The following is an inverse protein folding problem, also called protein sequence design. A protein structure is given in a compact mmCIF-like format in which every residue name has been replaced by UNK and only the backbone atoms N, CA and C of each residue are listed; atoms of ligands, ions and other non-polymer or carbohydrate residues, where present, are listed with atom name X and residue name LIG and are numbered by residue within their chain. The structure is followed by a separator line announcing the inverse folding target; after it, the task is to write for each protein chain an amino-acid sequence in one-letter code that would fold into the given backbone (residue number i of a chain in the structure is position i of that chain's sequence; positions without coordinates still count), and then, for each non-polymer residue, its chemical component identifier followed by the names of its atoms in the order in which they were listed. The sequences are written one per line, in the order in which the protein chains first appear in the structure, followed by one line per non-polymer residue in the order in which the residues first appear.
data_IF_814240398440
#
_entry.id   IF_814240398440
#
_cell.length_a   1.000
_cell.length_b   1.000
_cell.length_c   1.000
_cell.angle_alpha   90.00
_cell.angle_beta   90.00
_cell.angle_gamma   90.00
#
_symmetry.space_group_name_H-M   'P 1'
#
loop_
_entity.id
_entity.type
_entity.pdbx_description
1 polymer ?
#
# COMPACT_ATOMS: atom_id res chain seq x y z
N UNK A 1 4.26 22.08 14.61
CA UNK A 1 3.60 21.63 13.45
C UNK A 1 3.48 23.40 12.81
N UNK A 2 3.55 23.78 11.58
CA UNK A 2 3.73 24.99 11.46
C UNK A 2 2.43 25.47 10.59
N UNK A 3 1.80 26.31 10.99
CA UNK A 3 0.64 26.60 10.57
C UNK A 3 0.05 26.33 9.05
N UNK A 4 1.53 26.94 8.26
CA UNK A 4 1.58 26.27 6.78
C UNK A 4 1.24 25.12 6.71
N UNK A 5 2.02 24.37 7.19
CA UNK A 5 2.16 23.11 7.31
C UNK A 5 0.75 22.52 6.77
N UNK A 6 0.04 22.59 8.04
CA UNK A 6 -1.36 22.12 8.18
C UNK A 6 -2.25 22.30 7.47
N UNK A 7 -2.26 23.82 6.62
CA UNK A 7 -3.01 24.45 5.39
C UNK A 7 -2.92 23.75 4.01
N UNK A 8 -0.84 23.15 4.09
CA UNK A 8 -0.48 22.34 2.91
C UNK A 8 -1.45 21.01 2.95
N UNK A 9 -1.26 20.35 4.12
CA UNK A 9 -1.96 18.72 4.46
C UNK A 9 -3.32 19.13 4.13
N UNK A 10 -4.47 20.08 4.18
CA UNK A 10 -5.81 20.65 4.20
C UNK A 10 -5.90 20.40 2.44
N UNK A 11 -5.22 21.05 1.65
CA UNK A 11 -5.26 20.88 0.60
C UNK A 11 -4.73 19.93 0.01
N UNK A 12 -3.94 18.97 0.29
CA UNK A 12 -3.73 17.52 -0.50
C UNK A 12 -4.57 17.11 0.04
N UNK A 13 -5.20 16.93 1.08
CA UNK A 13 -6.58 16.20 1.27
C UNK A 13 -7.73 16.08 0.03
N UNK A 14 -8.07 17.54 0.08
CA UNK A 14 -8.87 17.84 -0.94
C UNK A 14 -8.85 17.73 -2.03
N UNK A 15 -7.26 17.95 -2.82
CA UNK A 15 -6.86 17.20 -4.02
C UNK A 15 -6.80 15.88 -4.34
N UNK A 16 -6.71 15.05 -3.04
CA UNK A 16 -6.96 13.69 -2.96
C UNK A 16 -8.61 12.84 -3.61
N UNK A 17 -8.92 13.74 -2.30
CA UNK A 17 -10.74 13.49 -2.84
C UNK A 17 -10.92 13.71 -4.42
N UNK A 18 -10.38 14.75 -4.76
CA UNK A 18 -10.90 14.54 -6.38
C UNK A 18 -10.51 13.83 -7.07
N UNK A 19 -9.56 12.94 -6.61
CA UNK A 19 -8.91 11.85 -7.29
C UNK A 19 -7.25 12.25 -7.96
N UNK A 20 -6.52 13.31 -7.69
CA UNK A 20 -5.26 13.77 -8.16
C UNK A 20 -4.03 12.93 -7.20
N UNK A 21 -3.31 12.11 -8.51
CA UNK A 21 -2.05 11.18 -7.62
C UNK A 21 -1.23 12.10 -7.39
N UNK A 22 -0.19 11.81 -6.86
CA UNK A 22 0.74 12.92 -6.07
C UNK A 22 1.74 13.71 -6.77
N UNK A 23 1.98 13.51 -7.99
CA UNK A 23 2.58 14.04 -9.14
C UNK A 23 1.43 15.15 -9.69
N UNK A 24 0.22 15.43 -9.72
CA UNK A 24 -0.85 16.53 -9.88
C UNK A 24 -0.65 17.24 -8.83
N UNK A 25 -0.87 16.68 -7.59
CA UNK A 25 -0.36 17.74 -6.21
C UNK A 25 0.38 18.28 -6.12
N UNK A 26 1.66 17.53 -6.67
CA UNK A 26 2.77 18.43 -6.70
C UNK A 26 2.59 19.76 -7.59
N UNK A 27 2.20 19.38 -8.74
CA UNK A 27 2.15 20.24 -10.13
C UNK A 27 1.44 21.42 -9.03
N UNK A 28 0.26 21.35 -9.00
CA UNK A 28 -1.07 22.14 -8.22
C UNK A 28 -0.47 23.10 -7.31
N UNK A 29 0.59 22.61 -6.56
CA UNK A 29 1.17 23.03 -4.83
C UNK A 29 1.87 23.84 -5.54
N UNK A 30 2.89 23.83 -6.75
CA UNK A 30 4.06 24.12 -6.54
C UNK A 30 5.56 23.81 -5.78
N UNK A 31 5.17 22.41 -5.40
CA UNK A 31 6.02 21.78 -4.53
C UNK A 31 7.17 20.67 -5.22
N UNK A 32 8.06 20.56 -4.51
CA UNK A 32 8.95 19.66 -5.28
C UNK A 32 8.29 17.95 -5.10
N UNK A 33 8.39 16.85 -6.07
CA UNK A 33 7.83 15.62 -6.14
C UNK A 33 7.86 15.03 -4.73
N UNK A 34 9.43 15.27 -4.12
CA UNK A 34 9.26 14.43 -2.87
C UNK A 34 8.40 15.05 -1.00
N UNK A 35 8.34 16.30 -1.61
CA UNK A 35 7.86 17.03 -0.08
C UNK A 35 6.04 16.49 -0.58
N UNK A 36 5.39 17.23 -1.97
CA UNK A 36 4.31 16.25 -1.87
C UNK A 36 3.97 14.87 -1.79
N UNK A 37 4.80 14.19 -2.06
CA UNK A 37 5.09 12.50 -1.39
C UNK A 37 4.75 12.40 -0.34
N UNK A 38 5.67 13.20 0.31
CA UNK A 38 5.97 13.06 2.28
C UNK A 38 4.09 13.75 2.77
N UNK A 39 3.85 15.00 2.03
CA UNK A 39 2.28 14.93 2.42
C UNK A 39 1.29 14.43 2.33
N UNK A 40 1.51 13.16 1.01
CA UNK A 40 0.73 12.35 0.69
C UNK A 40 0.82 11.46 1.58
N UNK A 41 1.89 10.87 1.72
CA UNK A 41 2.08 9.51 2.97
C UNK A 41 1.09 9.93 4.62
N UNK A 42 1.67 11.44 4.79
CA UNK A 42 0.96 11.70 5.97
C UNK A 42 -0.34 11.90 6.03
N UNK A 43 -1.05 12.29 5.12
CA UNK A 43 -2.68 12.45 4.81
C UNK A 43 -3.16 10.67 5.25
N UNK A 44 -2.43 10.21 4.37
CA UNK A 44 -3.08 9.12 4.61
C UNK A 44 -2.54 8.06 5.33
N UNK A 45 -1.44 8.36 6.68
CA UNK A 45 -1.47 7.88 7.80
C UNK A 45 -2.40 8.81 8.95
N UNK A 46 -2.96 9.72 8.76
CA UNK A 46 -3.96 10.65 9.79
C UNK A 46 -5.02 9.29 8.85
N UNK A 47 -5.21 9.82 7.98
CA UNK A 47 -6.35 8.81 7.41
C UNK A 47 -6.73 7.65 7.81
N UNK A 48 -6.03 6.62 7.94
CA UNK A 48 -5.27 5.31 8.79
C UNK A 48 -5.47 5.34 10.28
N UNK A 49 -5.15 6.18 11.21
CA UNK A 49 -4.99 6.16 12.21
C UNK A 49 -6.30 6.26 12.97
N UNK A 50 -7.39 7.44 12.22
CA UNK A 50 -8.96 7.84 12.66
C UNK A 50 -9.47 6.63 12.14
N UNK A 51 -9.85 6.12 10.99
CA UNK A 51 -10.63 4.89 10.70
C UNK A 51 -10.91 3.43 11.70
N UNK A 52 -11.51 3.04 11.71
CA UNK A 52 -12.03 2.38 12.76
C UNK A 52 -11.19 1.05 11.72
N UNK A 53 -10.52 0.05 12.23
CA UNK A 53 -9.67 -1.23 11.59
C UNK A 53 -10.57 -1.78 10.87
N UNK A 54 -12.09 -2.32 11.29
CA UNK A 54 -12.76 -2.85 10.04
C UNK A 54 -13.44 -2.09 8.71
N UNK A 55 -13.15 -0.63 8.90
CA UNK A 55 -13.74 0.26 7.70
C UNK A 55 -12.54 0.49 6.62
N UNK A 56 -11.15 -0.29 6.94
CA UNK A 56 -10.18 0.21 6.11
C UNK A 56 -10.07 -0.28 5.02
N UNK A 57 -10.16 0.27 3.73
CA UNK A 57 -10.09 -1.28 2.39
C UNK A 57 -8.50 -1.24 2.22
N UNK A 58 -8.79 -2.21 2.44
CA UNK A 58 -7.55 -3.50 2.35
C UNK A 58 -7.25 -3.95 0.82
N UNK A 59 -6.51 -2.82 0.34
CA UNK A 59 -5.63 -2.88 -0.97
C UNK A 59 -5.34 -4.35 -0.88
N UNK A 60 -5.62 -5.27 -1.75
CA UNK A 60 -5.30 -6.65 -1.93
C UNK A 60 -4.09 -6.36 -2.74
N UNK A 61 -3.07 -6.78 -2.33
CA UNK A 61 -1.74 -7.34 -3.15
C UNK A 61 -1.61 -8.03 -3.38
N UNK A 62 -1.63 -8.48 -4.83
CA UNK A 62 -1.26 -10.15 -4.87
C UNK A 62 0.60 -10.33 -4.96
N UNK A 63 0.30 -11.24 -3.80
CA UNK A 63 1.71 -12.03 -3.41
C UNK A 63 1.64 -13.35 -4.17
N UNK A 64 3.12 -13.71 -4.21
CA UNK A 64 3.13 -15.08 -5.16
C UNK A 64 2.92 -16.42 -4.09
N UNK A 65 2.73 -17.29 -4.54
CA UNK A 65 2.54 -18.41 -3.15
C UNK A 65 4.10 -18.80 -3.13
N UNK A 66 4.44 -19.01 -1.68
CA UNK A 66 5.10 -19.32 -1.38
C UNK A 66 6.46 -18.20 -0.96
N UNK A 67 5.82 -16.90 -1.13
CA UNK A 67 6.64 -16.00 -0.32
C UNK A 67 6.47 -15.77 1.23
N UNK A 68 6.16 -16.62 1.69
CA UNK A 68 6.32 -16.86 3.36
C UNK A 68 7.19 -17.94 3.41
N UNK A 69 7.51 -18.96 2.57
CA UNK A 69 8.69 -19.85 2.99
C UNK A 69 10.14 -19.45 3.59
N UNK A 70 10.65 -18.26 3.21
CA UNK A 70 11.43 -17.57 3.93
C UNK A 70 12.00 -16.91 4.97
N UNK A 71 10.50 -16.00 5.04
CA UNK A 71 10.36 -15.68 6.97
C UNK A 71 10.71 -16.26 7.97
N UNK A 72 11.06 -16.25 8.66
CA UNK A 72 11.78 -16.98 9.76
C UNK A 72 10.54 -16.80 10.56
N UNK A 73 9.60 -17.26 10.88
CA UNK A 73 8.59 -17.03 11.65
C UNK A 73 8.46 -18.14 12.63
N UNK A 74 8.81 -17.40 13.81
CA UNK A 74 8.95 -18.46 15.17
C UNK A 74 7.75 -19.49 15.77
N UNK A 75 6.77 -18.97 14.97
CA UNK A 75 5.43 -19.44 15.02
C UNK A 75 4.58 -19.23 13.59
N UNK A 76 4.20 -20.55 12.65
CA UNK A 76 3.61 -20.19 11.00
C UNK A 76 2.53 -20.28 11.54
N UNK A 77 1.69 -18.82 11.59
CA UNK A 77 0.16 -18.73 11.30
C UNK A 77 -0.01 -19.25 10.40
N UNK A 78 -1.95 -19.44 10.51
CA UNK A 78 -2.71 -20.49 9.55
C UNK A 78 -2.06 -20.13 7.65
N UNK A 79 -2.19 -17.88 7.65
CA UNK A 79 -2.49 -17.49 6.09
C UNK A 79 -0.70 -18.42 5.61
N UNK A 80 0.26 -18.40 6.61
CA UNK A 80 1.38 -18.84 6.29
C UNK A 80 1.78 -20.16 5.67
N UNK A 81 0.82 -20.92 6.47
CA UNK A 81 1.18 -22.39 6.28
C UNK A 81 -0.51 -22.66 5.02
N UNK A 82 -1.03 -22.08 4.79
CA UNK A 82 -2.12 -22.17 3.57
C UNK A 82 -1.04 -21.73 2.20
N UNK A 83 -0.25 -20.63 2.22
CA UNK A 83 0.45 -19.49 1.25
C UNK A 83 1.95 -21.29 1.17
N UNK A 84 2.02 -21.78 1.88
CA UNK A 84 3.25 -22.91 1.74
C UNK A 84 2.91 -23.99 1.20
N UNK A 85 1.38 -24.31 1.83
CA UNK A 85 0.42 -25.37 0.85
C UNK A 85 0.60 -25.02 -0.79
N UNK A 86 0.09 -23.88 -1.28
CA UNK A 86 -0.14 -23.40 -2.48
C UNK A 86 1.66 -23.79 -3.31
N UNK A 87 2.20 -23.33 -2.33
CA UNK A 87 3.85 -23.66 -3.15
C UNK A 87 3.90 -24.80 -3.45
N UNK A 88 3.60 -25.90 -2.70
CA UNK A 88 3.96 -27.51 -2.73
C UNK A 88 3.64 -27.97 -3.84
N UNK A 89 2.58 -27.32 -4.29
CA UNK A 89 1.51 -27.94 -5.67
C UNK A 89 2.67 -28.26 -6.87
N UNK A 90 3.09 -29.18 -7.05
CA UNK A 90 4.19 -29.31 -8.56
C UNK A 90 3.67 -28.51 -9.57
N UNK A 91 4.14 -27.59 -10.40
CA UNK A 91 2.90 -27.55 -11.64
C UNK A 91 2.61 -28.77 -12.53
N UNK A 92 2.18 -28.61 -13.25
CA UNK A 92 2.41 -29.97 -14.22
C UNK A 92 3.09 -29.69 -15.22
N UNK A 93 3.96 -30.71 -15.60
CA UNK A 93 4.72 -30.18 -16.90
C UNK A 93 4.21 -29.37 -17.90
N UNK A 94 5.03 -28.32 -18.49
CA UNK A 94 4.52 -27.85 -19.46
C UNK A 94 4.86 -28.38 -20.61
N UNK A 95 3.77 -28.61 -21.33
CA UNK A 95 3.69 -29.60 -22.73
C UNK A 95 5.18 -28.50 -23.54
N UNK A 96 5.44 -28.86 -24.30
CA UNK A 96 5.94 -28.51 -25.55
C UNK A 96 5.28 -28.12 -26.16
N UNK A 97 4.88 -27.09 -26.92
CA UNK A 97 4.27 -26.63 -27.77
C UNK A 97 4.49 -27.10 -29.13
N UNK A 98 3.74 -27.83 -29.88
CA UNK A 98 3.60 -28.43 -31.22
C UNK A 98 3.65 -27.05 -31.95
#
# INVERSE_FOLDING_TARGET
MNDDDAQLVSQVRSLREKGSGPKQIARALGLKPARASALVRQVAHEQQSTAEPVARPVVGCWVNAGWSTDLELSEAPDWARADAEVAGVPRPPVSPRS
#
